data_IF_494648196122
#
_entry.id   IF_494648196122
#
_cell.length_a   1.000
_cell.length_b   1.000
_cell.length_c   1.000
_cell.angle_alpha   90.00
_cell.angle_beta   90.00
_cell.angle_gamma   90.00
#
_symmetry.space_group_name_H-M   'P 1'
#
loop_
_entity.id
_entity.type
_entity.pdbx_description
1 polymer ?
#
# COMPACT_ATOMS: atom_id res chain seq x y z
N UNK A 1 8.54 10.52 18.13
CA UNK A 1 8.91 10.26 17.01
C UNK A 1 7.08 9.83 16.65
N UNK A 2 7.29 10.38 15.60
CA UNK A 2 5.65 10.02 14.72
C UNK A 2 5.75 8.86 14.61
N UNK A 3 4.97 7.74 15.13
CA UNK A 3 4.75 6.77 14.54
C UNK A 3 4.60 6.35 12.76
N UNK A 4 5.12 6.04 12.23
CA UNK A 4 5.28 5.92 10.41
C UNK A 4 3.78 4.57 10.89
N UNK A 5 2.32 5.27 10.45
CA UNK A 5 1.60 4.42 10.24
C UNK A 5 1.57 4.02 8.86
N UNK A 6 1.68 2.55 9.04
CA UNK A 6 1.30 1.21 7.64
C UNK A 6 0.22 1.11 7.06
N UNK A 7 0.12 1.59 5.58
CA UNK A 7 -1.11 1.50 5.21
C UNK A 7 -1.17 0.11 4.63
N UNK A 8 -1.89 -0.73 5.18
CA UNK A 8 -2.51 -1.77 4.70
C UNK A 8 -4.31 -2.25 4.44
N UNK A 9 -4.51 -1.19 2.77
CA UNK A 9 -5.79 -1.49 2.75
C UNK A 9 -6.56 -2.65 2.48
N UNK A 10 -7.41 -2.94 3.56
CA UNK A 10 -7.62 -4.57 3.12
C UNK A 10 -9.77 -3.68 2.62
N UNK A 11 -10.21 -5.17 2.47
CA UNK A 11 -11.99 -5.17 2.04
C UNK A 11 -11.99 -6.44 3.11
N UNK A 12 -13.08 -5.58 3.83
CA UNK A 12 -13.88 -6.49 4.57
C UNK A 12 -15.01 -6.92 4.16
N UNK A 13 -15.62 -8.12 4.34
CA UNK A 13 -17.37 -8.71 3.94
C UNK A 13 -17.76 -8.98 5.23
N UNK A 14 -19.14 -8.56 5.78
CA UNK A 14 -20.04 -8.41 6.63
C UNK A 14 -21.27 -8.54 5.77
N UNK A 15 -21.80 -8.94 6.80
CA UNK A 15 -23.77 -9.23 6.66
C UNK A 15 -24.36 -7.77 7.28
N UNK A 16 -24.81 -7.35 6.05
CA UNK A 16 -25.76 -6.12 6.08
C UNK A 16 -27.29 -6.64 6.58
N UNK A 17 -28.06 -5.43 6.58
CA UNK A 17 -29.69 -5.79 6.40
C UNK A 17 -30.19 -5.86 5.31
N UNK A 18 -29.69 -5.86 4.53
CA UNK A 18 -30.54 -6.78 3.36
C UNK A 18 -29.64 -7.09 2.25
N UNK A 19 -28.76 -7.74 2.98
CA UNK A 19 -27.50 -8.54 2.13
C UNK A 19 -25.46 -8.81 2.49
N UNK A 20 -24.83 -9.09 1.91
CA UNK A 20 -23.61 -9.04 1.83
C UNK A 20 -23.19 -7.40 1.52
N UNK A 21 -22.34 -6.78 2.71
CA UNK A 21 -21.54 -5.52 2.65
C UNK A 21 -20.68 -5.75 2.31
N UNK A 22 -19.79 -5.02 1.27
CA UNK A 22 -18.10 -4.74 1.21
C UNK A 22 -17.60 -3.63 1.48
N UNK A 23 -16.80 -3.34 2.66
CA UNK A 23 -15.96 -1.44 3.18
C UNK A 23 -15.08 -2.20 2.83
N UNK A 24 -13.56 -1.04 2.29
CA UNK A 24 -12.86 -0.67 2.31
C UNK A 24 -12.05 -0.56 3.22
N UNK A 25 -10.79 -0.69 4.32
CA UNK A 25 -10.60 -0.19 5.38
C UNK A 25 -8.91 0.04 5.54
N UNK A 26 -8.31 0.53 6.30
CA UNK A 26 -6.95 1.27 5.97
C UNK A 26 -6.45 1.18 7.44
N UNK A 27 -5.26 1.06 7.93
CA UNK A 27 -5.01 1.12 9.28
C UNK A 27 -4.49 3.25 9.68
N UNK A 28 -3.96 3.33 8.57
CA UNK A 28 -4.42 5.24 8.73
C UNK A 28 -5.56 5.76 9.05
N UNK A 29 -6.84 4.91 9.52
CA UNK A 29 -7.72 5.43 9.72
C UNK A 29 -8.77 5.88 7.96
N UNK A 30 -8.55 5.37 7.39
CA UNK A 30 -9.10 5.74 5.97
C UNK A 30 -9.90 4.37 5.65
N UNK A 31 -11.18 4.68 5.40
CA UNK A 31 -12.08 3.76 4.99
C UNK A 31 -13.16 3.99 4.44
N UNK A 32 -13.89 3.27 3.02
CA UNK A 32 -15.09 3.47 1.73
C UNK A 32 -16.26 3.15 2.57
N UNK A 33 -17.14 3.53 2.09
CA UNK A 33 -18.52 3.17 2.02
C UNK A 33 -19.00 1.55 2.48
N UNK A 34 -20.03 1.30 2.87
CA UNK A 34 -20.69 0.04 2.64
C UNK A 34 -21.35 -0.31 1.24
N UNK A 35 -20.28 -1.15 0.43
CA UNK A 35 -20.76 -1.39 -0.90
C UNK A 35 -21.68 -2.63 -0.96
N UNK A 36 -22.29 -2.57 -2.32
CA UNK A 36 -22.93 -4.01 -2.13
C UNK A 36 -22.16 -5.45 -3.07
N UNK A 37 -21.17 -4.35 -3.55
CA UNK A 37 -19.97 -5.33 -4.55
C UNK A 37 -18.83 -5.29 -4.11
N UNK A 38 -17.68 -6.46 -3.92
CA UNK A 38 -16.39 -6.04 -3.33
C UNK A 38 -16.04 -5.02 -4.52
N UNK A 39 -16.33 -5.35 -5.76
CA UNK A 39 -15.56 -4.40 -7.09
C UNK A 39 -15.88 -2.54 -6.80
N UNK A 40 -16.92 -2.07 -6.23
CA UNK A 40 -16.91 -1.29 -5.48
C UNK A 40 -15.79 -1.00 -4.45
N UNK A 41 -16.19 -1.70 -3.57
CA UNK A 41 -14.86 -1.33 -2.96
C UNK A 41 -13.56 -1.51 -3.04
N UNK A 42 -13.12 -1.88 -3.65
CA UNK A 42 -11.89 -2.27 -4.36
C UNK A 42 -11.66 -0.48 -5.19
N UNK A 43 -12.30 0.24 -5.80
CA UNK A 43 -12.37 1.48 -6.07
C UNK A 43 -12.36 2.20 -5.55
N UNK A 44 -12.91 2.18 -4.09
CA UNK A 44 -12.52 2.86 -2.97
C UNK A 44 -11.15 2.89 -2.56
N UNK A 45 -10.72 1.58 -2.47
CA UNK A 45 -9.25 1.10 -1.76
C UNK A 45 -8.01 1.14 -3.21
N UNK A 46 -8.58 1.85 -3.96
CA UNK A 46 -7.36 2.14 -5.24
C UNK A 46 -7.30 3.57 -4.76
N UNK A 47 -8.39 4.17 -5.18
CA UNK A 47 -8.56 5.83 -4.64
C UNK A 47 -7.74 5.97 -3.62
N UNK A 48 -7.72 5.39 -2.73
CA UNK A 48 -6.82 5.48 -1.29
C UNK A 48 -5.42 5.29 -1.58
N UNK A 49 -5.05 3.96 -2.36
CA UNK A 49 -3.40 3.69 -2.61
C UNK A 49 -3.30 4.85 -3.64
N UNK A 50 -3.81 5.30 -4.45
CA UNK A 50 -3.69 6.13 -5.36
C UNK A 50 -3.12 8.23 -4.49
N UNK A 51 -4.01 8.26 -4.05
CA UNK A 51 -3.69 9.36 -3.24
C UNK A 51 -3.13 8.93 -1.96
N UNK A 52 -2.49 7.88 -1.63
CA UNK A 52 -1.07 7.96 -0.66
C UNK A 52 0.47 8.85 -0.95
N UNK A 53 1.03 9.34 -0.47
CA UNK A 53 2.16 9.78 -0.68
C UNK A 53 3.44 9.11 -1.82
N UNK A 54 4.06 9.50 -2.74
CA UNK A 54 4.79 8.48 -3.62
C UNK A 54 6.24 8.65 -2.85
N UNK A 55 6.15 7.28 -2.64
CA UNK A 55 7.66 7.43 -2.39
C UNK A 55 8.40 6.81 -3.22
N UNK A 56 9.91 7.50 -3.56
CA UNK A 56 10.66 7.52 -4.20
C UNK A 56 10.76 6.05 -4.82
N UNK A 57 10.85 6.40 -5.98
CA UNK A 57 11.40 4.97 -6.66
C UNK A 57 12.78 3.92 -5.81
N UNK A 58 13.40 4.68 -5.67
CA UNK A 58 14.80 4.39 -4.48
C UNK A 58 14.71 3.68 -3.79
N UNK A 59 13.24 4.17 -2.82
CA UNK A 59 13.14 3.81 -1.42
C UNK A 59 11.77 2.68 -1.50
N UNK A 60 11.17 2.38 -2.80
CA UNK A 60 10.20 1.64 -3.24
C UNK A 60 10.67 0.04 -3.09
N UNK A 61 9.88 -1.00 -2.69
CA UNK A 61 10.22 -2.13 -2.68
C UNK A 61 10.22 -2.66 -3.90
N UNK A 62 11.67 -3.53 -4.80
CA UNK A 62 11.83 -4.14 -5.66
C UNK A 62 11.76 -5.38 -5.52
N UNK A 63 11.55 -6.01 -4.78
CA UNK A 63 10.62 -6.93 -4.27
C UNK A 63 9.80 -7.40 -3.45
N UNK A 64 8.44 -7.09 -3.58
CA UNK A 64 7.19 -6.70 -2.72
C UNK A 64 6.97 -8.03 -2.48
N UNK A 65 7.46 -8.90 -2.71
CA UNK A 65 6.97 -10.52 -2.24
C UNK A 65 8.08 -11.24 -1.33
N UNK A 66 9.19 -10.83 -1.53
CA UNK A 66 9.99 -11.44 -0.46
C UNK A 66 9.90 -10.58 0.86
N UNK A 67 9.80 -9.04 0.66
CA UNK A 67 10.29 -8.09 1.67
C UNK A 67 8.39 -8.26 2.33
N UNK A 68 7.47 -8.28 2.22
CA UNK A 68 6.34 -8.36 2.68
C UNK A 68 5.93 -6.56 2.66
N UNK A 69 6.27 -6.16 1.35
CA UNK A 69 6.29 -3.93 1.22
C UNK A 69 5.40 -4.17 -0.07
N UNK A 70 4.61 -3.47 0.54
CA UNK A 70 3.93 -2.39 -1.04
C UNK A 70 4.41 -1.69 -1.92
N UNK A 71 4.48 -1.79 -3.07
CA UNK A 71 5.17 -0.59 -3.97
C UNK A 71 5.27 0.61 -3.44
N UNK A 72 3.82 1.08 -2.63
CA UNK A 72 3.45 2.52 -2.31
C UNK A 72 4.53 2.66 -0.89
N UNK A 73 4.94 1.66 -0.17
CA UNK A 73 5.83 1.71 1.20
C UNK A 73 7.12 1.80 0.71
N UNK A 74 8.06 2.57 1.67
CA UNK A 74 9.39 2.39 1.88
C UNK A 74 9.96 0.82 2.40
N UNK A 75 10.74 0.84 2.08
CA UNK A 75 11.91 -0.79 2.13
C UNK A 75 12.80 -0.46 2.53
N UNK A 76 13.27 -0.41 3.64
CA UNK A 76 14.54 0.01 4.58
C UNK A 76 15.96 -1.41 3.53
N UNK A 77 14.98 -2.17 3.54
CA UNK A 77 16.42 -3.42 2.93
C UNK A 77 16.67 -2.78 0.93
N UNK A 78 15.47 -2.41 0.14
CA UNK A 78 16.04 -2.04 -1.18
C UNK A 78 16.37 -0.51 -1.15
N UNK A 79 15.81 0.51 -0.46
CA UNK A 79 16.70 1.78 -0.10
C UNK A 79 18.30 1.61 0.52
N UNK A 80 18.62 0.68 1.04
CA UNK A 80 19.87 0.82 1.03
C UNK A 80 20.81 0.00 0.34
N UNK A 81 20.06 -0.60 -0.88
CA UNK A 81 21.04 -1.50 -1.56
C UNK A 81 21.59 -0.29 -2.54
N UNK A 82 23.19 -0.11 -2.12
CA UNK A 82 24.42 0.73 -3.28
C UNK A 82 23.92 -0.43 -4.66
N UNK A 83 23.47 0.41 -5.88
CA UNK A 83 23.73 -0.29 -7.54
C UNK A 83 25.22 -0.89 -7.20
N UNK A 84 25.05 -1.91 -7.46
CA UNK A 84 26.69 -3.15 -7.81
C UNK A 84 27.10 -2.54 -9.21
N UNK A 85 26.81 -1.32 -9.97
CA UNK A 85 27.06 -1.18 -11.15
C UNK A 85 27.49 0.31 -11.12
N UNK A 86 27.23 1.18 -10.58
CA UNK A 86 27.96 2.84 -10.68
C UNK A 86 29.39 2.91 -10.15
N UNK A 87 30.05 1.37 -10.65
CA UNK A 87 31.37 1.72 -10.54
C UNK A 87 32.21 2.14 -12.05
N UNK A 88 31.47 2.43 -12.74
CA UNK A 88 32.00 3.25 -13.89
C UNK A 88 32.60 4.50 -13.39
N UNK A 89 33.77 4.55 -12.57
CA UNK A 89 34.27 5.94 -11.99
C UNK A 89 35.12 5.82 -11.03
N UNK A 90 35.73 4.74 -10.63
CA UNK A 90 37.20 4.73 -9.89
C UNK A 90 38.11 4.39 -11.03
N UNK A 91 38.93 5.79 -11.51
CA UNK A 91 39.87 6.07 -12.27
C UNK A 91 40.54 6.11 -11.00
#
# INVERSE_FOLDING_TARGET
>A
MSAVVRHRPKITRTAGEVGTVYRFTCPCGAAGEDQPARRLAQADRNAHVLSLPRVPAAQQCQDPRAHDRSPWESCGLCEKQLPLFDLEGVA
#
